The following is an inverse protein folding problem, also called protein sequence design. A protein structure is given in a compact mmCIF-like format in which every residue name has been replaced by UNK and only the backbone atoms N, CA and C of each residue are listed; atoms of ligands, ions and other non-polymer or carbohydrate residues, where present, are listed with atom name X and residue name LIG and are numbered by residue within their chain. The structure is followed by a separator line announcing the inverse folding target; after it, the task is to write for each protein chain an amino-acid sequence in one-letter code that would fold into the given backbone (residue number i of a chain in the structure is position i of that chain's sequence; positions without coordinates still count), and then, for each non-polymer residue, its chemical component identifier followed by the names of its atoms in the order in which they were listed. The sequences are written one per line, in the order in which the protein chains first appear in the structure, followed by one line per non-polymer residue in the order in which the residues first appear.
data_IF_483041413545
#
_entry.id   IF_483041413545
#
_cell.length_a   1.000
_cell.length_b   1.000
_cell.length_c   1.000
_cell.angle_alpha   90.00
_cell.angle_beta   90.00
_cell.angle_gamma   90.00
#
_symmetry.space_group_name_H-M   'P 1'
#
loop_
_entity.id
_entity.type
_entity.pdbx_description
1 polymer ?
#
# COMPACT_ATOMS: atom_id res chain seq x y z
N UNK A 1 3.76 0.58 70.18
CA UNK A 1 4.00 2.31 69.02
C UNK A 1 3.00 1.54 67.90
N UNK A 2 2.79 2.58 67.09
CA UNK A 2 1.59 2.85 66.26
C UNK A 2 1.22 2.04 65.30
N UNK A 3 0.28 2.17 64.60
CA UNK A 3 -0.57 1.31 63.83
C UNK A 3 -0.43 2.74 62.58
N UNK A 4 -0.35 1.71 61.17
CA UNK A 4 -0.85 2.44 60.13
C UNK A 4 -1.14 1.27 59.13
N UNK A 5 -2.21 0.47 58.70
CA UNK A 5 -3.04 1.22 57.87
C UNK A 5 -3.12 1.82 57.16
N UNK A 6 -3.02 1.41 55.75
CA UNK A 6 -3.70 2.12 54.37
C UNK A 6 -4.29 1.33 53.48
N UNK A 7 -5.68 2.08 52.94
CA UNK A 7 -6.23 1.79 53.17
C UNK A 7 -6.78 1.78 51.05
N UNK A 8 -7.52 1.19 50.68
CA UNK A 8 -8.11 0.97 49.29
C UNK A 8 -9.15 2.09 49.26
N UNK A 9 -8.99 2.46 48.24
CA UNK A 9 -10.03 3.94 47.92
C UNK A 9 -10.88 2.99 46.59
N UNK A 10 -12.02 2.88 46.41
CA UNK A 10 -12.53 2.27 46.03
C UNK A 10 -13.49 3.65 44.69
N UNK A 11 -13.35 4.36 43.90
CA UNK A 11 -13.90 5.28 43.19
C UNK A 11 -14.78 4.55 42.23
N UNK A 12 -16.31 4.85 42.70
CA UNK A 12 -17.27 4.91 41.97
C UNK A 12 -17.67 6.33 40.66
N UNK A 13 -17.97 5.79 39.97
CA UNK A 13 -18.23 6.85 38.87
C UNK A 13 -20.00 6.57 38.70
N UNK A 14 -20.56 7.55 38.79
CA UNK A 14 -22.34 7.07 37.88
C UNK A 14 -22.31 8.02 36.48
N UNK A 15 -23.09 6.86 35.99
CA UNK A 15 -24.06 7.40 34.88
C UNK A 15 -24.56 8.80 35.00
N UNK A 16 -24.28 9.38 33.55
CA UNK A 16 -25.37 10.52 33.50
C UNK A 16 -25.53 10.68 31.64
N UNK A 17 -26.58 10.60 31.38
CA UNK A 17 -27.39 10.96 29.72
C UNK A 17 -26.85 11.30 29.03
N UNK A 18 -26.59 11.48 27.72
CA UNK A 18 -26.44 12.22 26.95
C UNK A 18 -27.57 11.73 25.59
N UNK A 19 -28.58 12.56 25.82
CA UNK A 19 -30.02 13.00 24.89
C UNK A 19 -29.28 13.60 23.50
N UNK A 20 -30.04 12.29 22.37
CA UNK A 20 -29.22 12.68 20.90
C UNK A 20 -30.86 13.58 20.51
N UNK A 21 -30.97 14.36 20.31
CA UNK A 21 -32.05 15.17 19.24
C UNK A 21 -31.71 14.70 17.91
N UNK A 22 -33.27 13.74 17.75
CA UNK A 22 -33.05 14.20 15.90
C UNK A 22 -33.83 15.21 15.13
N UNK A 23 -33.09 15.05 13.97
CA UNK A 23 -33.35 16.06 12.93
C UNK A 23 -33.21 15.58 11.69
N UNK A 24 -34.27 14.74 11.42
CA UNK A 24 -34.94 14.41 10.25
C UNK A 24 -34.61 15.70 9.10
N UNK A 25 -34.05 15.60 8.46
CA UNK A 25 -34.12 16.72 6.85
C UNK A 25 -34.08 15.54 5.38
N UNK A 26 -35.73 15.08 5.19
CA UNK A 26 -35.84 15.00 4.13
C UNK A 26 -35.61 15.46 3.32
N UNK A 27 -34.78 15.09 2.05
CA UNK A 27 -34.62 15.64 0.50
C UNK A 27 -34.54 14.82 -0.05
N UNK A 28 -35.51 15.04 -1.44
CA UNK A 28 -36.21 14.32 -2.24
C UNK A 28 -34.75 13.36 -3.52
N UNK A 29 -35.48 13.12 -4.23
CA UNK A 29 -34.08 12.39 -5.29
C UNK A 29 -34.96 13.23 -6.56
N UNK A 30 -33.57 13.53 -7.25
CA UNK A 30 -33.69 13.46 -8.78
C UNK A 30 -32.65 12.92 -9.64
N UNK A 31 -33.37 12.03 -10.38
CA UNK A 31 -33.09 11.02 -10.97
C UNK A 31 -32.21 11.32 -12.29
N UNK A 32 -31.58 11.61 -12.80
CA UNK A 32 -31.16 11.65 -14.30
C UNK A 32 -30.61 10.54 -14.77
N UNK A 33 -30.66 9.27 -15.23
CA UNK A 33 -30.58 8.39 -16.45
C UNK A 33 -30.00 9.07 -17.05
N UNK A 34 -27.96 8.35 -16.92
CA UNK A 34 -27.21 8.52 -18.12
C UNK A 34 -26.74 6.51 -18.41
N UNK A 35 -26.72 6.17 -19.24
CA UNK A 35 -26.21 5.17 -19.83
C UNK A 35 -25.17 5.10 -20.80
N UNK A 36 -23.91 4.65 -20.63
CA UNK A 36 -22.87 4.53 -21.66
C UNK A 36 -22.96 3.47 -22.18
N UNK A 37 -23.50 3.49 -23.01
CA UNK A 37 -23.32 2.22 -24.31
C UNK A 37 -21.64 1.37 -24.42
N UNK A 38 -21.11 0.56 -23.38
CA UNK A 38 -19.74 -0.01 -24.22
C UNK A 38 -19.99 -0.89 -24.78
N UNK A 39 -19.31 -0.44 -26.55
CA UNK A 39 -18.85 -1.83 -27.67
C UNK A 39 -17.69 -2.35 -27.19
N UNK A 40 -17.49 -3.91 -26.95
CA UNK A 40 -16.82 -4.76 -26.91
C UNK A 40 -15.65 -4.89 -28.36
N UNK A 41 -15.27 -4.63 -28.41
CA UNK A 41 -14.30 -5.02 -29.70
C UNK A 41 -13.66 -6.36 -29.26
N UNK A 42 -13.70 -7.50 -29.88
CA UNK A 42 -13.07 -8.93 -29.51
C UNK A 42 -11.77 -9.02 -30.46
N UNK A 43 -10.96 -8.40 -29.66
CA UNK A 43 -9.71 -8.75 -30.94
C UNK A 43 -9.48 -10.83 -31.17
N UNK A 44 -10.03 -11.04 -32.14
CA UNK A 44 -9.37 -12.71 -32.63
C UNK A 44 -8.31 -12.82 -32.74
N UNK A 45 -7.48 -13.42 -31.72
CA UNK A 45 -5.92 -13.95 -32.32
C UNK A 45 -5.74 -15.09 -33.52
N UNK A 46 -5.28 -15.21 -34.47
CA UNK A 46 -5.31 -16.17 -34.97
C UNK A 46 -4.16 -16.77 -34.65
N UNK A 47 -4.23 -18.08 -34.55
CA UNK A 47 -4.11 -19.46 -33.69
C UNK A 47 -3.38 -20.21 -34.91
N UNK A 48 -1.78 -19.82 -35.35
CA UNK A 48 -1.17 -20.41 -36.76
C UNK A 48 -0.36 -21.59 -35.52
N UNK A 49 -1.03 -22.33 -36.24
CA UNK A 49 -0.69 -24.31 -35.56
C UNK A 49 0.83 -24.38 -36.74
N UNK A 50 1.77 -25.55 -35.65
CA UNK A 50 3.17 -26.23 -36.21
C UNK A 50 4.26 -25.21 -35.70
N UNK A 51 5.48 -25.92 -34.55
CA UNK A 51 5.91 -26.99 -35.15
C UNK A 51 6.76 -27.84 -33.60
N UNK A 52 6.52 -29.09 -33.05
CA UNK A 52 6.64 -29.40 -31.95
C UNK A 52 8.66 -29.38 -32.25
N UNK A 53 8.87 -28.48 -31.18
CA UNK A 53 10.87 -28.72 -31.39
C UNK A 53 10.84 -28.38 -29.75
N UNK A 54 11.79 -28.93 -28.79
CA UNK A 54 12.32 -28.85 -28.07
C UNK A 54 12.05 -27.80 -27.00
N UNK A 55 10.96 -26.98 -26.02
CA UNK A 55 11.25 -26.49 -25.43
C UNK A 55 11.64 -26.17 -24.68
N UNK A 56 13.59 -25.03 -24.40
CA UNK A 56 14.10 -24.14 -23.88
C UNK A 56 13.28 -23.67 -22.85
N UNK A 57 12.65 -23.88 -21.78
CA UNK A 57 11.92 -23.05 -20.45
C UNK A 57 13.24 -21.99 -20.76
N UNK A 58 12.20 -20.46 -21.24
CA UNK A 58 12.91 -19.27 -21.44
C UNK A 58 12.41 -18.90 -19.96
N UNK A 59 13.57 -18.66 -19.14
CA UNK A 59 13.20 -18.00 -17.61
C UNK A 59 13.23 -16.65 -17.98
N UNK A 60 11.76 -16.20 -17.59
CA UNK A 60 11.13 -15.02 -17.89
C UNK A 60 11.97 -14.08 -16.36
N UNK A 61 12.98 -12.98 -16.73
CA UNK A 61 13.23 -12.12 -15.94
C UNK A 61 11.81 -11.63 -15.30
N UNK A 62 12.07 -11.75 -14.12
CA UNK A 62 10.92 -11.26 -12.87
C UNK A 62 10.66 -9.66 -13.25
N UNK A 63 11.48 -9.11 -14.08
CA UNK A 63 11.42 -7.52 -14.20
C UNK A 63 10.06 -7.50 -15.84
N UNK A 64 10.03 -8.36 -16.16
CA UNK A 64 9.17 -9.13 -17.29
C UNK A 64 7.75 -9.32 -16.75
N UNK A 65 7.44 -9.74 -15.55
CA UNK A 65 6.10 -10.08 -14.91
C UNK A 65 5.85 -9.05 -14.43
N UNK A 66 6.23 -7.64 -13.70
CA UNK A 66 5.71 -6.38 -13.17
C UNK A 66 4.67 -5.82 -13.97
N UNK A 67 3.46 -5.38 -13.58
CA UNK A 67 3.02 -4.54 -14.20
C UNK A 67 1.99 -3.79 -13.13
N UNK A 68 1.73 -2.44 -13.38
CA UNK A 68 1.28 -1.72 -12.52
C UNK A 68 -0.39 -1.93 -12.30
N UNK A 69 -0.87 -1.89 -11.20
CA UNK A 69 -2.00 -2.33 -11.17
C UNK A 69 -3.10 -1.62 -11.14
N UNK A 70 -4.23 -1.83 -12.27
CA UNK A 70 -5.63 -1.06 -12.50
C UNK A 70 -6.17 -0.79 -11.68
N UNK A 71 -6.29 -2.04 -10.89
CA UNK A 71 -7.95 -2.55 -10.46
C UNK A 71 -7.16 -2.59 -9.28
N UNK A 72 -7.82 -2.26 -7.52
CA UNK A 72 -7.64 -2.91 -6.40
C UNK A 72 -7.80 -4.24 -6.41
N UNK A 73 -8.16 -4.83 -7.07
CA UNK A 73 -8.43 -6.45 -7.01
C UNK A 73 -6.52 -6.74 -7.76
N UNK A 74 -6.33 -6.23 -8.92
CA UNK A 74 -5.05 -6.44 -9.33
C UNK A 74 -4.08 -6.44 -8.35
N UNK A 75 -4.08 -4.94 -7.50
CA UNK A 75 -3.24 -4.89 -6.81
C UNK A 75 -3.16 -5.67 -5.32
N UNK A 76 -4.38 -6.35 -4.83
CA UNK A 76 -4.32 -7.27 -3.44
C UNK A 76 -3.91 -8.51 -4.48
N UNK A 77 -4.35 -8.91 -5.68
CA UNK A 77 -3.82 -10.08 -6.39
C UNK A 77 -2.07 -10.00 -6.33
N UNK A 78 -1.23 -9.17 -7.05
CA UNK A 78 0.13 -8.84 -7.21
C UNK A 78 0.76 -8.79 -5.87
N UNK A 79 0.33 -7.93 -4.77
CA UNK A 79 0.96 -7.52 -3.38
C UNK A 79 0.45 -9.49 -3.03
N UNK A 80 -0.22 -10.13 -2.69
CA UNK A 80 -0.26 -11.48 -2.11
C UNK A 80 0.62 -12.48 -2.49
N UNK A 81 1.03 -12.25 -4.34
CA UNK A 81 1.40 -13.36 -4.74
C UNK A 81 2.96 -12.93 -4.11
N UNK A 82 3.05 -11.72 -4.25
CA UNK A 82 5.14 -11.18 -4.38
C UNK A 82 5.20 -11.43 -2.63
N UNK A 83 3.96 -11.61 -1.48
CA UNK A 83 4.75 -12.15 -0.42
C UNK A 83 4.37 -13.81 0.18
N UNK A 84 3.42 -14.76 -1.06
CA UNK A 84 3.44 -15.62 -0.78
C UNK A 84 4.72 -16.38 -1.38
N UNK A 85 5.58 -15.80 -3.17
CA UNK A 85 6.40 -16.01 -3.07
C UNK A 85 8.14 -16.33 -2.66
N UNK A 86 7.84 -14.70 -1.79
CA UNK A 86 9.44 -14.37 -0.77
C UNK A 86 8.81 -15.32 1.04
N UNK A 87 7.91 -15.30 1.51
CA UNK A 87 7.52 -16.53 2.18
C UNK A 87 8.48 -17.93 1.97
N UNK A 88 7.79 -18.45 0.39
CA UNK A 88 8.32 -19.60 0.40
C UNK A 88 10.11 -19.35 0.29
N UNK A 89 10.63 -18.18 0.01
CA UNK A 89 11.65 -17.84 0.33
C UNK A 89 12.71 -17.69 1.98
N UNK A 90 11.64 -17.75 2.38
CA UNK A 90 12.33 -17.81 3.67
C UNK A 90 11.97 -16.67 4.12
N UNK A 91 11.75 -15.25 3.59
CA UNK A 91 11.21 -13.96 4.57
C UNK A 91 10.15 -13.98 4.85
N UNK A 92 10.25 -14.11 6.35
CA UNK A 92 9.11 -14.01 7.41
C UNK A 92 8.51 -13.00 7.91
N UNK A 93 9.72 -11.77 7.66
CA UNK A 93 9.54 -10.40 7.98
C UNK A 93 9.51 -9.16 7.01
N UNK A 94 8.35 -9.17 6.34
CA UNK A 94 7.90 -8.68 5.13
C UNK A 94 7.58 -7.10 5.10
N UNK A 95 7.99 -5.91 4.21
CA UNK A 95 7.62 -4.85 4.33
C UNK A 95 6.99 -4.75 2.89
N UNK A 96 5.45 -3.89 2.93
CA UNK A 96 4.80 -3.79 1.71
C UNK A 96 4.68 -2.46 1.82
N UNK A 97 4.74 -1.72 0.48
CA UNK A 97 4.02 -0.38 0.28
C UNK A 97 3.23 -0.53 -0.91
N UNK A 98 1.44 -0.56 -0.34
CA UNK A 98 0.90 -0.37 -1.12
C UNK A 98 0.16 1.26 -1.90
N UNK A 99 -0.39 1.26 -2.86
CA UNK A 99 -1.71 2.48 -2.94
C UNK A 99 -2.91 1.49 -2.32
N UNK A 100 -3.71 2.99 -2.10
CA UNK A 100 -4.97 2.88 -1.19
C UNK A 100 -5.92 2.95 -1.87
N UNK A 101 -6.99 2.90 -1.93
CA UNK A 101 -8.19 2.78 -2.74
C UNK A 101 -8.66 4.17 -2.11
N UNK A 102 -9.12 4.61 -3.10
CA UNK A 102 -10.21 6.15 -3.05
C UNK A 102 -11.74 6.36 -3.93
N UNK A 103 -12.00 6.76 -3.19
CA UNK A 103 -13.79 6.92 -3.94
C UNK A 103 -13.24 8.47 -5.13
N UNK A 104 -13.13 8.03 -6.24
CA UNK A 104 -12.85 9.41 -7.48
C UNK A 104 -13.98 9.79 -7.28
N UNK A 105 -15.83 10.15 -7.05
CA UNK A 105 -16.54 11.01 -7.26
C UNK A 105 -16.68 11.59 -5.49
N UNK A 106 -15.65 11.36 -4.51
CA UNK A 106 -16.11 12.18 -3.60
C UNK A 106 -15.72 13.58 -3.12
N UNK A 107 -16.22 14.36 -3.47
CA UNK A 107 -15.81 15.53 -3.47
C UNK A 107 -15.87 16.12 -2.07
N UNK A 108 -16.05 15.60 -0.97
CA UNK A 108 -15.28 15.53 0.08
C UNK A 108 -13.67 14.52 -0.15
N UNK A 109 -12.59 14.95 -0.36
CA UNK A 109 -11.47 14.26 -0.50
C UNK A 109 -11.13 13.50 0.68
N UNK A 110 -11.51 12.83 1.68
CA UNK A 110 -11.41 12.25 2.79
C UNK A 110 -12.36 11.39 3.17
N UNK A 111 -13.73 11.32 2.43
CA UNK A 111 -14.74 10.73 3.18
C UNK A 111 -14.50 9.39 2.31
N UNK A 112 -14.54 8.09 2.69
CA UNK A 112 -15.29 7.12 2.01
C UNK A 112 -14.05 5.42 2.10
N UNK A 113 -14.60 5.22 3.29
CA UNK A 113 -15.30 3.84 3.57
C UNK A 113 -15.93 3.91 4.79
N UNK A 114 -16.82 4.48 4.63
CA UNK A 114 -18.37 4.46 5.38
C UNK A 114 -19.35 3.08 5.37
N UNK A 115 -19.57 1.91 6.78
CA UNK A 115 -20.55 1.58 6.34
C UNK A 115 -21.44 1.69 5.33
N UNK A 116 -21.26 0.43 4.14
CA UNK A 116 -22.00 0.06 2.91
C UNK A 116 -21.45 -0.34 1.47
N UNK A 117 -19.74 -0.19 1.51
CA UNK A 117 -18.90 -0.53 0.22
C UNK A 117 -19.24 -2.12 0.75
N UNK A 118 -19.86 -2.74 0.20
CA UNK A 118 -20.08 -4.18 -0.04
C UNK A 118 -18.74 -4.63 -0.98
N UNK A 119 -17.91 -5.04 -0.46
CA UNK A 119 -17.24 -6.13 -0.71
C UNK A 119 -17.44 -7.36 -2.03
N UNK A 120 -18.76 -7.85 -1.63
CA UNK A 120 -19.17 -8.35 -2.09
C UNK A 120 -20.37 -8.01 -2.46
N UNK A 121 -21.14 -7.90 -3.88
CA UNK A 121 -22.69 -8.00 -4.26
C UNK A 121 -23.21 -6.44 -4.29
N UNK A 122 -23.16 -5.22 -3.92
CA UNK A 122 -23.54 -4.11 -4.01
C UNK A 122 -23.30 -3.39 -5.59
N UNK A 123 -23.80 -2.28 -5.72
CA UNK A 123 -24.02 -1.70 -7.26
C UNK A 123 -22.75 -0.80 -7.86
N UNK A 124 -22.26 -0.75 -6.30
CA UNK A 124 -20.72 -0.05 -6.93
C UNK A 124 -19.78 -1.25 -6.72
N UNK A 125 -18.96 -1.46 -7.55
CA UNK A 125 -17.95 -2.63 -7.57
C UNK A 125 -16.27 -2.10 -7.28
N UNK A 126 -15.95 -3.06 -6.91
CA UNK A 126 -14.47 -2.10 -5.91
C UNK A 126 -13.61 -1.88 -7.39
N UNK A 127 -13.98 -2.09 -8.95
CA UNK A 127 -13.29 -1.59 -9.82
C UNK A 127 -13.71 -0.19 -10.54
N UNK A 128 -14.40 0.70 -9.30
CA UNK A 128 -14.74 1.98 -10.07
C UNK A 128 -13.49 2.77 -8.54
N UNK A 129 -12.84 1.81 -7.84
CA UNK A 129 -11.91 2.96 -7.18
C UNK A 129 -10.31 3.12 -7.88
N UNK A 130 -10.15 4.58 -7.06
CA UNK A 130 -8.54 5.28 -7.93
C UNK A 130 -7.99 4.46 -6.66
N UNK A 131 -6.71 3.90 -7.14
CA UNK A 131 -5.80 3.90 -6.59
C UNK A 131 -4.47 4.99 -6.71
N UNK A 132 -4.69 5.43 -4.94
CA UNK A 132 -3.81 6.45 -5.00
C UNK A 132 -2.48 6.24 -4.04
N UNK A 133 -1.86 6.89 -4.04
CA UNK A 133 -0.27 6.99 -3.06
C UNK A 133 -0.78 7.16 -1.56
N UNK A 134 0.08 7.15 -0.65
CA UNK A 134 0.23 6.50 0.63
C UNK A 134 0.96 7.87 1.38
N UNK A 135 1.12 9.00 0.39
CA UNK A 135 1.64 10.68 0.67
C UNK A 135 1.30 11.59 1.21
N UNK A 136 2.27 12.95 0.77
CA UNK A 136 1.72 14.10 1.54
C UNK A 136 0.43 14.46 0.58
N UNK A 137 0.16 13.83 -1.09
CA UNK A 137 -1.17 14.24 -1.26
C UNK A 137 -2.37 13.88 -1.15
N UNK A 138 -2.16 12.90 -0.23
CA UNK A 138 -3.29 12.52 0.69
C UNK A 138 -3.77 13.43 1.43
N UNK A 139 -4.94 13.90 1.24
CA UNK A 139 -5.95 15.21 2.08
C UNK A 139 -6.37 14.54 3.45
N UNK A 140 -6.60 13.39 3.28
CA UNK A 140 -7.24 13.01 4.70
C UNK A 140 -6.63 12.91 6.06
N UNK A 141 -5.23 13.06 6.13
CA UNK A 141 -4.87 12.97 7.23
C UNK A 141 -4.56 11.21 7.84
N UNK A 142 -3.47 11.03 8.52
CA UNK A 142 -3.53 9.70 8.78
C UNK A 142 -4.68 8.98 8.98
N UNK A 143 -5.81 9.28 10.41
CA UNK A 143 -6.54 8.27 10.43
C UNK A 143 -7.24 8.05 9.12
N UNK A 144 -7.71 8.85 8.42
CA UNK A 144 -8.20 8.06 6.91
C UNK A 144 -7.52 7.55 6.07
N UNK A 145 -6.19 7.66 6.22
CA UNK A 145 -5.42 6.82 5.21
C UNK A 145 -5.59 5.53 6.36
N UNK A 146 -5.41 5.44 7.27
CA UNK A 146 -5.75 3.85 7.91
C UNK A 146 -7.10 3.50 7.93
N UNK A 147 -8.21 4.14 7.71
CA UNK A 147 -9.50 3.25 7.49
C UNK A 147 -9.10 3.17 5.38
N UNK A 148 -8.78 3.77 5.00
CA UNK A 148 -8.48 3.18 3.47
C UNK A 148 -7.51 1.91 3.39
N UNK A 149 -6.41 2.02 4.55
CA UNK A 149 -5.24 0.97 4.48
C UNK A 149 -6.33 -0.33 4.83
N UNK A 150 -6.53 -0.30 5.95
CA UNK A 150 -7.35 -1.38 6.41
C UNK A 150 -8.17 -2.55 6.10
N UNK A 151 -9.40 -2.27 5.28
CA UNK A 151 -10.13 -3.08 4.44
C UNK A 151 -8.79 -3.63 3.82
N UNK A 152 -8.17 -3.16 2.85
CA UNK A 152 -6.95 -3.26 1.97
C UNK A 152 -5.93 -4.50 2.38
N UNK A 153 -5.68 -4.27 3.95
CA UNK A 153 -5.04 -5.43 4.85
C UNK A 153 -5.66 -6.10 4.86
N UNK A 154 -7.09 -6.59 5.16
CA UNK A 154 -8.08 -7.36 5.50
C UNK A 154 -8.21 -8.41 4.53
N UNK A 155 -7.79 -7.68 2.93
CA UNK A 155 -8.29 -8.51 1.97
C UNK A 155 -7.01 -9.41 1.48
N UNK A 156 -5.57 -8.53 1.60
CA UNK A 156 -4.55 -9.05 1.32
C UNK A 156 -4.33 -10.12 2.49
N UNK A 157 -4.48 -10.21 4.12
CA UNK A 157 -4.22 -10.94 5.16
C UNK A 157 -5.34 -12.66 4.14
N UNK A 158 -6.36 -12.54 4.35
CA UNK A 158 -7.47 -13.13 3.59
C UNK A 158 -7.25 -14.02 3.11
N UNK A 159 -6.32 -13.75 1.70
CA UNK A 159 -5.40 -14.46 0.53
C UNK A 159 -4.53 -15.20 0.76
N UNK A 160 -3.71 -14.55 1.61
CA UNK A 160 -2.06 -14.96 2.04
C UNK A 160 -2.15 -16.24 3.04
N UNK A 161 -3.38 -15.90 4.14
CA UNK A 161 -4.02 -16.41 4.96
C UNK A 161 -4.32 -18.18 4.79
N UNK A 162 -4.72 -18.52 3.33
CA UNK A 162 -5.47 -19.81 2.89
C UNK A 162 -6.78 -19.72 3.02
N UNK A 163 -7.28 -20.96 3.20
CA UNK A 163 -8.94 -21.12 3.43
C UNK A 163 -8.79 -21.95 3.81
N UNK A 164 -9.86 -22.39 5.13
CA UNK A 164 -10.00 -24.20 5.28
C UNK A 164 -11.49 -24.23 5.23
N UNK A 165 -11.92 -25.21 4.56
CA UNK A 165 -13.00 -25.51 4.22
C UNK A 165 -13.55 -24.27 3.55
N UNK A 166 -13.24 -23.74 2.99
CA UNK A 166 -13.84 -22.57 2.42
C UNK A 166 -13.58 -21.01 2.45
N UNK A 167 -13.67 -21.22 3.96
CA UNK A 167 -13.57 -19.69 5.10
C UNK A 167 -12.16 -19.35 5.21
N UNK A 168 -12.04 -18.31 4.69
CA UNK A 168 -11.08 -17.33 4.88
C UNK A 168 -10.87 -17.37 6.67
N UNK A 169 -9.05 -17.01 6.98
CA UNK A 169 -8.82 -17.33 8.78
C UNK A 169 -10.06 -15.55 9.12
N UNK A 170 -10.24 -15.93 10.74
CA UNK A 170 -10.23 -14.56 11.36
C UNK A 170 -9.91 -13.61 11.55
N UNK A 171 -9.79 -12.13 11.02
CA UNK A 171 -8.71 -11.79 11.69
C UNK A 171 -9.28 -10.62 12.57
N UNK A 172 -8.60 -10.13 13.90
CA UNK A 172 -8.57 -9.50 14.91
C UNK A 172 -7.76 -8.68 15.03
N UNK A 173 -7.99 -7.47 15.21
CA UNK A 173 -7.80 -5.78 15.51
C UNK A 173 -7.11 -5.52 16.68
N UNK A 174 -5.87 -5.37 17.30
CA UNK A 174 -5.47 -4.83 18.46
C UNK A 174 -4.68 -3.48 18.11
N UNK A 175 -5.78 -2.65 18.85
CA UNK A 175 -5.69 -1.19 18.99
C UNK A 175 -5.04 -0.21 19.80
N UNK A 176 -4.47 -1.37 20.79
CA UNK A 176 -3.48 -0.92 21.99
C UNK A 176 -2.01 -0.78 21.01
N UNK A 177 -2.22 -0.66 20.21
CA UNK A 177 -0.37 -0.60 19.12
C UNK A 177 -0.45 1.07 19.46
N UNK A 178 -2.13 1.54 19.27
CA UNK A 178 -2.20 3.16 19.10
C UNK A 178 -3.03 3.58 20.02
N UNK A 179 -2.62 3.66 21.41
CA UNK A 179 -3.22 3.87 22.59
C UNK A 179 -3.87 5.50 22.64
N UNK A 180 -3.26 6.15 21.51
CA UNK A 180 -3.90 7.72 21.30
C UNK A 180 -5.30 7.65 20.68
N UNK A 181 -5.07 6.74 19.98
CA UNK A 181 -6.22 6.32 18.71
C UNK A 181 -6.74 7.15 17.83
N UNK A 182 -5.47 8.13 17.42
CA UNK A 182 -4.96 9.26 16.58
C UNK A 182 -4.30 9.13 15.53
N UNK A 183 -3.15 7.80 16.00
CA UNK A 183 -1.81 8.35 15.15
C UNK A 183 -2.03 6.84 13.92
N UNK A 184 -3.11 6.40 13.62
CA UNK A 184 -3.75 5.95 12.54
C UNK A 184 -2.78 4.62 12.15
N UNK A 185 -2.49 4.34 12.90
CA UNK A 185 -1.93 2.68 13.23
C UNK A 185 -2.65 1.57 13.70
N UNK A 186 -2.11 0.24 13.53
CA UNK A 186 -2.86 -0.82 14.12
C UNK A 186 -2.19 -1.81 14.04
N UNK A 187 -2.45 -3.09 15.05
CA UNK A 187 -2.05 -4.18 14.47
C UNK A 187 -3.35 -5.37 13.93
N UNK A 188 -3.21 -5.90 12.88
CA UNK A 188 -3.77 -7.22 12.44
C UNK A 188 -3.33 -8.35 12.94
N UNK A 189 -3.76 -9.60 13.42
CA UNK A 189 -3.38 -10.71 13.91
C UNK A 189 -5.19 -11.77 13.00
N UNK A 190 -4.35 -12.76 12.50
CA UNK A 190 -4.94 -13.70 11.74
C UNK A 190 -4.94 -15.05 12.90
N UNK A 191 -6.41 -15.54 12.90
CA UNK A 191 -6.74 -16.82 13.53
C UNK A 191 -6.87 -17.85 12.72
N UNK A 192 -5.56 -18.50 12.37
CA UNK A 192 -5.81 -19.76 10.90
C UNK A 192 -5.75 -20.98 12.20
N UNK A 193 -6.09 -22.22 11.63
CA UNK A 193 -6.52 -22.97 12.13
C UNK A 193 -5.40 -23.96 13.16
N UNK A 194 -4.28 -23.82 12.39
CA UNK A 194 -3.08 -23.78 13.24
C UNK A 194 -2.02 -22.66 13.39
N UNK A 195 -1.53 -22.95 14.50
CA UNK A 195 -0.90 -21.13 15.33
C UNK A 195 0.27 -20.66 14.46
N UNK A 196 0.54 -21.78 14.25
CA UNK A 196 1.88 -21.52 13.24
C UNK A 196 1.96 -20.80 12.10
N UNK A 197 0.79 -20.41 11.37
CA UNK A 197 0.08 -19.83 10.29
C UNK A 197 -0.32 -18.04 10.44
N UNK A 198 -0.77 -18.46 11.71
CA UNK A 198 -1.13 -17.13 11.94
C UNK A 198 -0.13 -15.79 11.88
N UNK A 199 -0.53 -14.99 11.10
CA UNK A 199 -0.18 -13.82 10.25
C UNK A 199 -0.35 -12.37 11.68
N UNK A 200 0.75 -11.49 11.37
CA UNK A 200 1.10 -10.27 12.43
C UNK A 200 1.46 -9.44 11.51
N UNK A 201 0.12 -8.23 11.33
CA UNK A 201 0.23 -7.01 10.42
C UNK A 201 0.39 -5.97 11.05
N UNK A 202 1.55 -5.25 11.23
CA UNK A 202 1.23 -4.00 11.34
C UNK A 202 1.02 -2.82 10.31
N UNK A 203 -0.18 -2.27 10.30
CA UNK A 203 -0.68 -1.48 9.50
C UNK A 203 -0.59 -0.01 9.76
N UNK A 204 0.32 0.74 9.04
CA UNK A 204 0.70 2.51 9.09
C UNK A 204 1.99 2.34 10.16
N UNK A 205 2.55 1.26 10.71
CA UNK A 205 3.37 1.88 11.82
C UNK A 205 4.71 2.75 11.13
N UNK A 206 4.63 3.40 12.88
CA UNK A 206 5.50 4.69 12.88
C UNK A 206 6.42 4.18 13.80
N UNK A 207 7.45 5.36 13.87
CA UNK A 207 9.12 5.06 14.70
C UNK A 207 8.63 4.95 16.48
N UNK A 208 7.26 5.27 17.16
CA UNK A 208 6.86 4.92 18.05
C UNK A 208 7.03 3.15 18.16
N UNK A 209 6.26 2.57 17.41
CA UNK A 209 5.25 1.71 17.24
C UNK A 209 6.67 0.77 17.76
N UNK A 210 8.36 0.99 17.07
CA UNK A 210 9.34 -0.52 16.68
C UNK A 210 8.86 -1.24 17.74
N UNK A 211 8.98 -0.53 18.96
CA UNK A 211 9.34 -1.64 20.34
C UNK A 211 8.44 -2.85 20.22
N UNK A 212 6.84 -2.24 19.92
CA UNK A 212 6.01 -3.33 19.74
C UNK A 212 6.55 -4.57 18.71
N UNK A 213 6.39 -3.69 17.47
CA UNK A 213 7.03 -4.89 16.16
C UNK A 213 8.25 -5.31 16.55
N UNK A 214 9.43 -4.96 17.22
CA UNK A 214 10.42 -5.87 17.80
C UNK A 214 10.05 -7.43 18.90
N UNK A 215 9.05 -6.78 20.02
CA UNK A 215 8.49 -7.85 20.59
C UNK A 215 7.69 -8.87 19.95
N UNK A 216 6.82 -8.41 19.49
CA UNK A 216 6.10 -9.12 18.31
C UNK A 216 6.80 -10.33 17.32
N UNK A 217 7.76 -9.47 16.90
CA UNK A 217 8.62 -10.39 15.71
C UNK A 217 9.33 -11.32 16.61
N UNK A 218 9.61 -11.11 17.45
CA UNK A 218 10.08 -12.34 19.03
C UNK A 218 9.82 -13.20 18.78
N UNK A 219 8.10 -13.26 19.56
CA UNK A 219 7.09 -14.20 19.72
C UNK A 219 6.63 -14.32 18.58
N UNK A 220 6.71 -14.02 17.34
CA UNK A 220 6.34 -14.82 16.07
C UNK A 220 7.10 -15.68 15.48
N UNK A 221 8.69 -15.94 15.78
CA UNK A 221 9.72 -16.65 15.77
C UNK A 221 9.40 -17.15 13.85
N UNK A 222 8.99 -18.10 13.77
CA UNK A 222 8.93 -18.23 12.24
C UNK A 222 7.42 -17.92 11.71
N UNK A 223 6.54 -17.26 12.23
CA UNK A 223 5.41 -16.44 11.82
C UNK A 223 5.13 -15.91 11.05
N UNK A 224 4.93 -15.27 10.06
CA UNK A 224 5.20 -13.97 9.17
C UNK A 224 4.86 -12.91 10.01
N UNK A 225 5.28 -11.66 9.75
CA UNK A 225 4.99 -10.63 10.17
C UNK A 225 4.92 -9.37 9.13
N UNK A 226 4.75 -8.78 9.29
CA UNK A 226 4.02 -7.82 7.94
C UNK A 226 4.10 -6.28 8.65
N UNK A 227 4.82 -5.60 8.06
CA UNK A 227 4.69 -3.92 8.23
C UNK A 227 4.25 -2.80 6.72
N UNK A 228 3.18 -3.69 6.66
CA UNK A 228 1.99 -2.46 5.70
C UNK A 228 2.70 -0.81 5.62
N UNK A 229 2.19 -0.91 4.27
CA UNK A 229 2.62 1.13 4.70
C UNK A 229 3.17 1.74 5.67
N UNK A 230 4.82 1.46 6.03
CA UNK A 230 5.17 2.05 6.86
C UNK A 230 5.18 3.66 6.87
N UNK A 231 4.91 4.71 7.94
CA UNK A 231 5.16 5.36 7.78
C UNK A 231 6.34 6.58 7.71
N UNK A 232 7.47 5.50 8.11
CA UNK A 232 9.14 6.53 7.83
C UNK A 232 8.82 6.34 6.26
N UNK A 233 9.18 7.71 5.45
CA UNK A 233 9.19 7.07 4.36
C UNK A 233 10.88 6.91 3.96
N UNK A 234 11.12 6.04 3.69
CA UNK A 234 12.84 6.53 2.91
C UNK A 234 13.02 7.73 2.06
N UNK A 235 13.12 8.43 2.74
CA UNK A 235 13.12 10.27 3.15
C UNK A 235 14.20 10.20 2.39
N UNK A 236 14.91 10.37 1.06
CA UNK A 236 16.28 10.75 0.50
C UNK A 236 15.67 11.39 -0.92
N UNK A 237 14.66 12.37 -1.12
CA UNK A 237 15.06 12.54 -2.66
C UNK A 237 15.09 14.19 -2.44
N UNK A 238 14.82 15.08 -1.41
CA UNK A 238 15.27 16.44 -0.74
C UNK A 238 16.16 16.80 -1.02
N UNK A 239 16.78 16.26 0.42
CA UNK A 239 18.01 16.00 1.10
C UNK A 239 19.07 15.27 0.52
N UNK A 240 18.66 14.68 -0.01
CA UNK A 240 20.03 13.73 -0.73
C UNK A 240 20.99 14.72 -2.04
N UNK A 241 19.59 15.15 -2.75
CA UNK A 241 20.35 16.09 -3.63
C UNK A 241 20.96 17.68 -3.39
N UNK A 242 20.91 17.80 -1.87
CA UNK A 242 21.43 19.00 -1.55
C UNK A 242 22.46 17.97 -0.13
N UNK A 243 22.94 17.12 0.38
CA UNK A 243 23.87 16.13 0.36
C UNK A 243 24.83 15.31 -0.14
N UNK A 244 24.74 15.62 -1.65
CA UNK A 244 25.92 15.23 -2.53
C UNK A 244 26.52 16.10 -2.46
N UNK A 245 26.29 17.64 -2.07
CA UNK A 245 27.71 18.74 -1.60
C UNK A 245 27.92 18.62 -0.63
N UNK A 246 28.74 17.85 -0.21
CA UNK A 246 29.83 17.43 0.78
C UNK A 246 29.82 16.30 1.91
N UNK A 247 30.02 15.47 1.46
CA UNK A 247 31.13 14.83 1.93
C UNK A 247 30.30 13.24 2.85
N UNK A 248 31.35 12.81 3.52
CA UNK A 248 31.32 11.18 4.68
C UNK A 248 30.25 11.51 5.56
N UNK A 249 29.96 13.23 5.86
CA UNK A 249 29.08 12.98 7.30
C UNK A 249 28.13 13.37 7.09
N UNK A 250 27.48 13.40 5.55
CA UNK A 250 26.02 13.43 5.36
C UNK A 250 25.30 11.88 5.62
N UNK A 251 25.73 10.63 5.33
CA UNK A 251 25.35 9.50 5.65
C UNK A 251 25.73 9.09 7.14
N UNK A 252 26.36 9.98 7.61
CA UNK A 252 26.16 9.65 9.24
C UNK A 252 25.65 10.29 10.23
N UNK A 253 25.29 11.80 9.45
CA UNK A 253 24.13 12.65 10.04
C UNK A 253 22.78 11.67 9.61
N UNK A 254 22.17 11.01 8.78
CA UNK A 254 21.16 10.26 8.59
C UNK A 254 20.62 8.87 9.71
N UNK A 255 22.10 8.52 9.89
CA UNK A 255 22.16 7.23 10.34
C UNK A 255 22.30 7.52 12.05
N UNK A 256 22.15 8.48 12.63
CA UNK A 256 22.32 9.54 13.88
C UNK A 256 20.79 9.91 14.48
N UNK A 257 20.06 10.43 13.40
CA UNK A 257 18.91 10.66 13.93
C UNK A 257 18.19 9.18 14.22
N UNK A 258 16.78 9.69 14.91
CA UNK A 258 15.60 8.65 15.81
C UNK A 258 15.33 7.59 14.77
N UNK A 259 15.17 7.92 13.23
CA UNK A 259 14.73 7.51 12.22
C UNK A 259 15.74 6.11 11.62
N UNK A 260 17.08 6.81 11.64
CA UNK A 260 18.03 5.88 11.04
C UNK A 260 18.21 4.72 12.08
N UNK A 261 17.86 5.03 13.68
CA UNK A 261 17.60 3.70 14.71
C UNK A 261 16.57 2.75 14.07
N UNK A 262 15.18 3.54 14.21
CA UNK A 262 14.39 2.56 13.39
C UNK A 262 14.55 1.28 12.78
N UNK A 263 14.74 2.33 11.31
CA UNK A 263 15.55 1.56 10.50
C UNK A 263 16.12 0.25 10.48
N UNK A 264 17.37 1.04 11.27
CA UNK A 264 18.25 -0.45 11.77
C UNK A 264 18.09 -1.53 12.13
N UNK A 265 17.09 -1.10 13.61
CA UNK A 265 16.36 -2.46 14.57
C UNK A 265 15.26 -3.18 13.70
N UNK A 266 14.65 -2.54 12.73
CA UNK A 266 14.05 -3.48 11.48
C UNK A 266 14.60 -4.37 10.97
N UNK A 267 15.54 -3.76 10.32
CA UNK A 267 17.00 -4.69 9.34
C UNK A 267 17.60 -5.62 10.40
N UNK A 268 17.61 -5.39 11.67
CA UNK A 268 18.47 -6.08 12.50
C UNK A 268 17.26 -7.46 12.92
N UNK A 269 15.92 -7.26 13.07
CA UNK A 269 14.63 -8.67 13.05
C UNK A 269 14.77 -8.82 11.51
N UNK A 270 15.40 -8.40 10.24
CA UNK A 270 15.34 -9.28 8.99
C UNK A 270 14.32 -8.58 8.32
N UNK A 271 13.89 -7.55 8.79
CA UNK A 271 12.64 -7.31 7.46
C UNK A 271 12.82 -6.90 6.37
N UNK A 272 12.68 -6.91 5.32
CA UNK A 272 12.91 -6.88 4.01
C UNK A 272 11.39 -6.03 3.09
N UNK A 273 11.78 -5.20 2.43
CA UNK A 273 10.86 -4.91 1.21
C UNK A 273 10.88 -6.01 0.08
N UNK A 274 9.29 -6.35 0.18
CA UNK A 274 8.84 -7.59 -0.47
C UNK A 274 7.95 -7.51 -1.70
N UNK A 275 6.96 -5.87 -1.42
CA UNK A 275 6.02 -5.56 -2.58
C UNK A 275 6.07 -4.21 -2.07
N UNK A 276 6.93 -2.87 -3.39
CA UNK A 276 6.28 -1.75 -3.05
C UNK A 276 5.88 -1.11 -4.43
N UNK A 277 4.91 -0.47 -4.47
CA UNK A 277 4.21 0.51 -5.66
C UNK A 277 4.40 2.05 -4.48
N UNK A 278 5.21 2.98 -5.21
CA UNK A 278 5.10 4.57 -5.16
C UNK A 278 4.46 4.75 -6.51
N UNK A 279 4.08 6.23 -6.35
CA UNK A 279 4.03 7.19 -7.24
C UNK A 279 4.13 8.53 -6.71
N UNK A 280 4.66 9.37 -8.33
CA UNK A 280 4.36 10.92 -7.64
C UNK A 280 4.36 11.57 -9.40
N UNK A 281 4.31 12.94 -9.22
CA UNK A 281 4.33 13.58 -10.77
C UNK A 281 5.79 13.87 -11.11
N UNK A 282 6.20 13.74 -12.39
CA UNK A 282 6.92 13.84 -13.41
C UNK A 282 7.29 14.72 -14.22
N UNK A 283 7.27 15.86 -14.94
CA UNK A 283 6.92 16.32 -16.08
C UNK A 283 5.25 16.58 -16.42
N UNK A 284 4.81 16.39 -15.47
CA UNK A 284 3.40 17.23 -15.65
C UNK A 284 2.88 15.94 -15.26
N UNK A 285 3.07 14.21 -15.54
CA UNK A 285 2.26 13.21 -15.91
C UNK A 285 2.20 12.45 -14.97
N UNK A 286 1.37 11.51 -14.13
CA UNK A 286 2.02 10.48 -13.26
C UNK A 286 3.09 9.50 -13.45
N UNK A 287 3.88 9.09 -13.08
CA UNK A 287 5.06 7.84 -12.69
C UNK A 287 4.22 7.15 -11.48
N UNK A 288 5.06 5.98 -12.10
CA UNK A 288 4.80 4.35 -10.99
C UNK A 288 6.25 4.11 -10.98
N UNK A 289 6.57 3.72 -9.65
CA UNK A 289 8.21 3.13 -9.26
C UNK A 289 7.27 1.80 -8.73
N UNK A 290 7.44 0.68 -9.22
CA UNK A 290 7.50 -0.89 -8.67
C UNK A 290 8.41 -1.73 -8.21
N UNK A 291 8.47 -2.27 -7.22
CA UNK A 291 10.05 -3.65 -6.84
C UNK A 291 8.77 -4.49 -6.50
N UNK A 292 9.79 -5.74 -6.75
CA UNK A 292 9.47 -6.61 -5.73
C UNK A 292 10.49 -7.21 -4.98
N UNK A 293 10.42 -8.03 -4.26
CA UNK A 293 11.89 -8.92 -3.60
C UNK A 293 12.51 -9.14 -4.74
N UNK A 294 12.68 -9.95 -5.73
CA UNK A 294 13.12 -10.31 -6.65
C UNK A 294 13.38 -9.72 -8.28
N UNK A 295 12.82 -8.35 -7.96
CA UNK A 295 13.26 -7.81 -9.19
C UNK A 295 14.12 -6.61 -9.08
N UNK A 296 14.27 -5.55 -10.35
CA UNK A 296 15.12 -4.53 -9.89
C UNK A 296 13.69 -3.28 -9.87
N UNK A 297 13.72 -2.29 -9.31
CA UNK A 297 13.25 -1.07 -9.84
C UNK A 297 12.60 -1.26 -11.39
N UNK A 298 11.00 -1.20 -11.36
CA UNK A 298 10.25 -0.76 -12.37
C UNK A 298 9.70 0.76 -12.67
N UNK A 299 9.91 1.44 -13.66
CA UNK A 299 9.29 3.18 -13.33
C UNK A 299 8.79 2.48 -14.81
N UNK A 300 7.16 3.20 -14.69
CA UNK A 300 6.76 3.59 -15.36
C UNK A 300 5.92 4.88 -15.56
N UNK A 301 5.27 5.42 -16.71
CA UNK A 301 4.48 6.44 -16.83
C UNK A 301 2.73 6.24 -17.14
N UNK A 302 2.28 6.83 -16.69
CA UNK A 302 0.74 6.96 -17.30
C UNK A 302 0.62 7.40 -18.50
N UNK A 303 -0.25 6.96 -19.82
CA UNK A 303 -0.27 7.43 -20.89
C UNK A 303 -1.33 9.13 -20.63
N UNK A 304 -1.32 9.22 -21.72
CA UNK A 304 -1.94 10.45 -22.00
C UNK A 304 -3.87 10.04 -21.88
N UNK A 305 -4.30 9.17 -22.19
CA UNK A 305 -5.18 8.27 -21.78
C UNK A 305 -6.34 8.17 -20.33
N UNK A 306 -5.19 8.22 -19.27
CA UNK A 306 -5.55 7.86 -18.23
C UNK A 306 -6.00 6.33 -17.92
N UNK A 307 -5.35 5.45 -19.14
CA UNK A 307 -6.35 3.81 -19.33
C UNK A 307 -5.36 3.07 -18.54
N UNK A 308 -3.57 3.35 -19.09
CA UNK A 308 -2.64 2.31 -18.93
C UNK A 308 -0.92 3.11 -18.62
N UNK A 309 -0.49 2.31 -18.30
CA UNK A 309 1.35 2.78 -17.55
C UNK A 309 1.82 1.90 -18.42
N UNK A 310 2.84 2.55 -19.41
CA UNK A 310 3.89 2.06 -19.98
C UNK A 310 5.54 2.12 -19.04
N UNK A 311 5.72 1.33 -19.69
CA UNK A 311 7.51 0.90 -19.19
C UNK A 311 8.22 1.84 -19.45
N UNK A 312 9.16 2.79 -18.60
CA UNK A 312 10.37 3.52 -19.03
C UNK A 312 11.53 2.71 -18.69
N UNK A 313 11.72 2.03 -17.91
CA UNK A 313 12.77 1.21 -17.78
C UNK A 313 12.91 0.71 -16.06
N UNK A 314 14.28 0.17 -15.79
CA UNK A 314 14.64 -0.76 -14.91
C UNK A 314 16.04 -0.15 -13.99
N UNK A 315 16.37 -0.01 -12.37
CA UNK A 315 17.23 0.24 -11.80
C UNK A 315 17.69 -0.51 -11.00
N UNK A 316 19.05 -1.19 -10.64
CA UNK A 316 18.85 -1.75 -9.37
C UNK A 316 18.81 -1.18 -8.10
N UNK A 317 18.93 -0.19 -7.99
CA UNK A 317 18.05 0.46 -6.58
C UNK A 317 17.29 1.67 -7.11
N UNK A 318 16.75 2.11 -6.01
CA UNK A 318 15.26 2.90 -6.35
C UNK A 318 15.67 4.22 -6.76
N UNK A 319 14.95 4.03 -8.05
CA UNK A 319 15.46 5.44 -9.01
C UNK A 319 14.53 6.88 -8.37
N UNK A 320 16.19 7.92 -8.49
CA UNK A 320 15.74 9.13 -8.04
C UNK A 320 14.69 9.73 -8.93
N UNK A 321 14.36 11.32 -8.79
CA UNK A 321 13.49 11.83 -9.76
C UNK A 321 14.21 12.14 -11.31
N UNK A 322 15.85 12.66 -10.82
CA UNK A 322 16.14 12.72 -11.97
C UNK A 322 16.56 11.41 -12.96
N UNK A 323 16.81 10.29 -12.20
CA UNK A 323 16.95 9.19 -13.32
C UNK A 323 16.15 8.98 -13.91
N UNK A 324 14.37 9.56 -13.04
CA UNK A 324 13.30 8.92 -14.12
C UNK A 324 13.04 10.46 -14.77
N UNK A 325 13.69 11.27 -14.94
CA UNK A 325 13.19 12.21 -15.96
C UNK A 325 13.97 11.74 -16.84
N UNK A 326 15.14 11.21 -16.58
CA UNK A 326 16.43 10.93 -17.77
C UNK A 326 15.40 9.62 -18.36
N UNK A 327 15.24 9.01 -18.15
CA UNK A 327 14.45 7.53 -18.71
C UNK A 327 12.50 7.93 -19.74
N UNK A 328 12.16 9.19 -19.06
CA UNK A 328 11.43 10.20 -19.70
C UNK A 328 11.89 10.83 -21.07
N UNK A 329 13.02 10.96 -21.13
CA UNK A 329 13.53 11.96 -21.88
C UNK A 329 14.28 11.02 -22.96
N UNK A 330 15.15 9.70 -22.68
CA UNK A 330 15.24 8.61 -23.36
C UNK A 330 14.19 8.43 -24.54
N UNK A 331 13.45 8.08 -23.84
CA UNK A 331 11.83 7.01 -24.42
C UNK A 331 11.01 8.69 -25.50
N UNK A 332 11.75 9.88 -25.14
CA UNK A 332 10.77 10.96 -25.97
C UNK A 332 9.98 11.76 -25.18
N UNK A 333 9.60 11.36 -24.06
CA UNK A 333 8.49 11.74 -23.76
C UNK A 333 8.45 13.47 -22.81
N UNK A 334 7.79 14.15 -23.83
CA UNK A 334 8.18 15.33 -23.64
C UNK A 334 6.94 16.39 -22.34
N UNK A 335 6.66 17.41 -22.04
CA UNK A 335 5.80 17.96 -20.97
C UNK A 335 4.56 17.37 -20.75
N UNK A 336 3.62 16.74 -20.46
CA UNK A 336 1.94 16.37 -20.28
C UNK A 336 1.12 18.32 -20.94
N UNK A 337 1.31 19.05 -20.84
CA UNK A 337 0.84 20.39 -20.91
C UNK A 337 1.13 20.18 -22.83
N UNK A 338 2.59 19.93 -23.06
CA UNK A 338 2.59 20.02 -24.20
C UNK A 338 2.19 19.28 -25.10
N UNK A 339 1.87 17.76 -24.69
CA UNK A 339 1.24 16.55 -25.50
C UNK A 339 -0.04 17.21 -25.35
N UNK A 340 -0.91 17.81 -24.51
CA UNK A 340 -1.86 17.69 -24.03
C UNK A 340 -2.57 19.30 -25.09
N UNK A 341 -1.92 19.78 -25.56
CA UNK A 341 -2.52 20.91 -26.21
C UNK A 341 -1.36 20.93 -27.49
N UNK A 342 -0.99 19.66 -27.73
CA UNK A 342 -0.63 19.11 -29.40
C UNK A 342 0.93 19.42 -30.08
N UNK A 343 1.51 20.10 -29.25
CA UNK A 343 2.57 20.61 -29.10
C UNK A 343 3.39 19.63 -28.98
N UNK A 344 3.36 18.35 -29.24
CA UNK A 344 4.42 17.24 -28.78
C UNK A 344 3.60 15.77 -28.89
N UNK A 345 4.40 14.77 -29.44
CA UNK A 345 3.35 13.25 -29.67
C UNK A 345 3.08 12.77 -28.15
N UNK A 346 1.46 12.44 -28.25
CA UNK A 346 1.04 11.86 -27.14
C UNK A 346 1.88 10.36 -26.59
N UNK A 347 1.86 10.25 -25.86
CA UNK A 347 2.18 9.05 -24.69
C UNK A 347 1.14 8.01 -24.59
N UNK A 348 1.06 7.12 -25.82
CA UNK A 348 0.08 5.95 -26.09
C UNK A 348 0.28 4.62 -25.25
#
# INVERSE_FOLDING_TARGET
MRISALSLLLCATGVSAFSFSQNSSVRRNAVASYSPSVQKTTSTVLRSTETSGDEAVTEVSPNDSISVPLTFNDMIKQTSKAMIDAKDQGMNRQIIRILLPRDPNSGNLGIYFEDGVEVEGGTRGTQDLLLAPPDESWQGGIEQLYRAALPTCKEILRKIGGEVGGVPPKLVEDRSIDESGVDGTGLLMSNSNDPKDDISCFVQPLQETVDAIETISGQAGQRLCILMNPQWRNVDDALDSASKSDGIFGNIASFLGGKGNSLKRLDECGYKEVYTIEGYVCKGGNVRLMKRFDSDWVVFAENDSETDFIFMGTQASRPTYQDVEKMLDEKGVSLKYARDVGLAPKLE
#
